data_IF_783126061126
#
_entry.id   IF_783126061126
#
_cell.length_a   1.000
_cell.length_b   1.000
_cell.length_c   1.000
_cell.angle_alpha   90.00
_cell.angle_beta   90.00
_cell.angle_gamma   90.00
#
_symmetry.space_group_name_H-M   'P 1'
#
loop_
_entity.id
_entity.type
_entity.pdbx_description
1 polymer ?
#
# COMPACT_ATOMS: atom_id res chain seq x y z
N UNK A 1 10.62 2.12 45.46
CA UNK A 1 10.56 3.12 44.72
C UNK A 1 10.11 3.86 43.32
N UNK A 2 8.77 3.35 43.59
CA UNK A 2 7.74 3.59 42.58
C UNK A 2 6.56 4.92 42.66
N UNK A 3 7.57 5.55 42.62
CA UNK A 3 6.21 7.02 43.14
C UNK A 3 6.35 8.13 42.11
N UNK A 4 7.30 7.90 41.08
CA UNK A 4 7.49 8.67 39.82
C UNK A 4 7.27 8.24 38.72
N UNK A 5 6.54 6.97 37.91
CA UNK A 5 6.86 6.47 37.29
C UNK A 5 5.21 6.30 36.67
N UNK A 6 5.08 6.63 35.28
CA UNK A 6 3.69 6.42 34.20
C UNK A 6 3.85 4.89 33.56
N UNK A 7 2.77 4.24 34.37
CA UNK A 7 2.29 2.61 34.04
C UNK A 7 1.74 2.43 32.45
N UNK A 8 1.83 1.94 31.54
CA UNK A 8 1.01 2.30 30.27
C UNK A 8 0.62 0.72 30.05
N UNK A 9 -0.62 -0.13 29.70
CA UNK A 9 -1.01 -1.22 29.37
C UNK A 9 -1.75 -1.31 28.22
N UNK A 10 -2.27 -2.17 27.60
CA UNK A 10 -2.77 -1.71 25.98
C UNK A 10 -2.81 -3.56 25.36
N UNK A 11 -3.78 -3.61 24.55
CA UNK A 11 -4.37 -4.82 23.97
C UNK A 11 -3.15 -5.08 22.66
N UNK A 12 -2.27 -3.95 22.49
CA UNK A 12 -1.34 -3.84 20.81
C UNK A 12 -0.66 -2.39 21.80
N UNK A 13 0.31 -2.50 20.86
CA UNK A 13 2.06 -1.62 20.94
C UNK A 13 1.24 -0.47 20.46
N UNK A 14 0.46 -0.23 18.74
CA UNK A 14 0.13 0.69 18.97
C UNK A 14 -1.54 1.12 20.23
N UNK A 15 -2.36 0.48 20.68
CA UNK A 15 -2.95 0.82 21.98
C UNK A 15 -2.28 0.90 23.20
N UNK A 16 -0.99 0.94 23.25
CA UNK A 16 0.22 1.20 24.53
C UNK A 16 0.74 2.85 23.69
N UNK A 17 1.20 2.67 22.54
CA UNK A 17 1.77 4.37 21.90
C UNK A 17 0.64 5.07 22.83
N UNK A 18 -0.48 4.92 21.86
CA UNK A 18 -2.08 5.90 22.16
C UNK A 18 -2.31 6.19 23.69
N UNK A 19 -1.73 5.12 24.32
CA UNK A 19 -2.48 5.51 26.00
C UNK A 19 -0.80 6.12 26.44
N UNK A 20 -0.24 6.26 25.76
CA UNK A 20 1.24 7.21 26.23
C UNK A 20 0.85 8.54 25.62
N UNK A 21 0.34 8.63 24.38
CA UNK A 21 0.18 9.77 23.99
C UNK A 21 -1.07 10.81 24.11
N UNK A 22 -1.65 10.11 24.68
CA UNK A 22 -3.18 10.35 25.66
C UNK A 22 -2.67 11.19 26.89
N UNK A 23 -1.67 10.37 27.91
CA UNK A 23 -1.04 11.08 28.94
C UNK A 23 -0.20 12.26 28.97
N UNK A 24 0.67 12.37 27.55
CA UNK A 24 1.26 13.32 27.38
C UNK A 24 0.73 14.34 26.42
N UNK A 25 -0.20 14.07 25.61
CA UNK A 25 -0.94 15.36 25.57
C UNK A 25 -2.04 16.52 26.65
N UNK A 26 -2.75 15.77 27.16
CA UNK A 26 -3.45 15.70 28.19
C UNK A 26 -2.99 15.89 29.60
N UNK A 27 -2.36 15.76 29.57
CA UNK A 27 -1.43 15.85 31.34
C UNK A 27 0.02 16.82 31.03
N UNK A 28 0.68 16.19 30.28
CA UNK A 28 1.82 17.03 29.63
C UNK A 28 1.85 18.54 28.96
N UNK A 29 0.96 18.71 28.83
CA UNK A 29 0.59 19.75 27.70
C UNK A 29 1.52 19.61 26.41
N UNK A 30 2.04 18.18 25.80
CA UNK A 30 2.80 18.02 24.37
C UNK A 30 1.72 17.63 23.25
N UNK A 31 2.76 17.84 22.61
CA UNK A 31 1.90 18.15 21.22
C UNK A 31 2.69 17.19 20.20
N UNK A 32 2.25 15.96 19.52
CA UNK A 32 3.07 16.03 18.27
C UNK A 32 2.15 16.08 16.70
N UNK A 33 3.06 17.05 15.58
CA UNK A 33 2.54 16.83 14.38
C UNK A 33 3.59 16.48 13.39
N UNK A 34 3.15 16.92 12.05
CA UNK A 34 4.55 16.54 10.96
C UNK A 34 4.67 17.76 11.17
N UNK A 35 4.24 19.19 11.76
CA UNK A 35 4.90 20.31 11.43
C UNK A 35 5.80 20.60 12.27
N UNK A 36 6.25 19.75 13.63
CA UNK A 36 6.79 19.70 14.63
C UNK A 36 6.24 19.26 15.75
N UNK A 37 7.08 19.10 17.16
CA UNK A 37 6.66 18.22 18.60
C UNK A 37 7.19 19.40 19.12
N UNK A 38 5.91 19.55 20.45
CA UNK A 38 6.33 20.26 21.87
C UNK A 38 6.41 18.71 22.66
N UNK A 39 7.75 18.70 23.26
CA UNK A 39 7.64 17.31 23.75
C UNK A 39 8.85 17.93 25.45
N UNK A 40 8.12 18.92 25.57
CA UNK A 40 8.76 19.47 27.43
C UNK A 40 7.99 19.17 28.25
N UNK A 41 8.41 17.93 29.00
CA UNK A 41 8.02 17.49 30.36
C UNK A 41 8.00 18.21 31.16
N UNK A 42 6.44 18.71 32.32
CA UNK A 42 7.25 19.35 33.39
C UNK A 42 7.62 17.87 34.28
N UNK A 43 8.56 18.69 35.53
CA UNK A 43 8.97 18.20 36.27
C UNK A 43 8.41 18.99 37.47
N UNK A 44 8.09 17.48 38.54
CA UNK A 44 7.72 16.40 38.23
C UNK A 44 6.86 15.89 37.31
N UNK A 45 6.86 14.95 36.99
CA UNK A 45 5.40 14.45 36.34
C UNK A 45 3.83 14.48 36.72
N UNK A 46 3.28 15.22 35.83
CA UNK A 46 2.08 14.96 36.67
C UNK A 46 0.99 13.86 37.56
N UNK A 47 0.35 13.85 37.92
CA UNK A 47 0.01 12.23 38.81
C UNK A 47 -1.30 12.19 38.04
N UNK A 48 -1.61 10.79 37.81
CA UNK A 48 -3.04 10.33 37.48
C UNK A 48 -3.18 9.71 39.12
N UNK A 49 -4.87 10.68 39.22
CA UNK A 49 -5.99 9.70 40.21
C UNK A 49 -6.77 8.58 39.73
N UNK A 50 -5.76 7.28 40.15
CA UNK A 50 -6.66 6.16 40.02
C UNK A 50 -6.21 5.28 38.23
N UNK A 51 -6.76 4.68 37.80
CA UNK A 51 -6.58 4.29 36.19
C UNK A 51 -7.70 4.71 35.74
N UNK A 52 -6.67 5.78 34.54
CA UNK A 52 -7.37 5.80 33.29
C UNK A 52 -7.86 5.12 32.35
N UNK A 53 -8.69 4.68 31.96
CA UNK A 53 -9.01 3.61 30.64
C UNK A 53 -9.64 4.16 29.48
N UNK A 54 -8.90 4.27 28.84
CA UNK A 54 -9.51 4.48 27.14
C UNK A 54 -10.13 3.26 26.13
N UNK A 55 -10.60 3.06 25.71
CA UNK A 55 -11.44 2.41 24.60
C UNK A 55 -11.80 2.92 23.45
N UNK A 56 -11.96 1.73 22.48
CA UNK A 56 -12.07 2.28 21.02
C UNK A 56 -13.04 1.44 20.31
N UNK A 57 -14.44 1.65 19.68
CA UNK A 57 -15.43 0.69 19.52
C UNK A 57 -15.11 0.36 17.84
N UNK A 58 -14.01 1.39 17.31
CA UNK A 58 -13.54 0.98 16.24
C UNK A 58 -12.43 0.05 15.87
N UNK A 59 -12.80 -0.93 15.54
CA UNK A 59 -11.87 -2.06 15.01
C UNK A 59 -10.54 -1.84 14.32
N UNK A 60 -10.78 -0.91 13.27
CA UNK A 60 -10.13 -0.43 12.10
C UNK A 60 -9.73 1.05 12.64
N UNK A 61 -8.48 1.92 12.62
CA UNK A 61 -8.28 2.81 12.26
C UNK A 61 -7.40 3.04 11.56
N UNK A 62 -7.76 3.61 10.16
CA UNK A 62 -6.96 3.27 8.77
C UNK A 62 -6.86 4.71 8.43
N UNK A 63 -5.50 4.71 7.62
CA UNK A 63 -4.53 5.82 7.28
C UNK A 63 -3.98 6.15 5.88
N UNK A 64 -3.45 6.93 5.29
CA UNK A 64 -3.18 6.92 3.62
C UNK A 64 -4.31 6.90 3.17
N UNK A 65 -3.85 7.86 1.65
CA UNK A 65 -5.10 7.53 0.53
C UNK A 65 -3.75 7.29 -0.54
N UNK A 66 -3.87 6.48 -1.52
CA UNK A 66 -3.04 5.47 -2.68
C UNK A 66 -2.31 6.76 -2.99
N UNK A 67 -3.01 8.02 -3.51
CA UNK A 67 -2.26 9.45 -3.91
C UNK A 67 -1.44 9.85 -3.03
N UNK A 68 -1.27 9.48 -1.58
CA UNK A 68 -0.14 10.26 -0.76
C UNK A 68 1.36 9.74 -0.87
N UNK A 69 1.68 8.38 -1.84
CA UNK A 69 2.67 8.00 -2.22
C UNK A 69 3.37 8.53 -2.87
N UNK A 70 2.77 9.62 -4.04
CA UNK A 70 2.92 10.11 -4.95
C UNK A 70 3.32 11.68 -4.32
N UNK A 71 2.30 11.77 -3.85
CA UNK A 71 2.62 13.36 -3.47
C UNK A 71 3.26 14.02 -2.38
N UNK A 72 3.55 12.77 -1.07
CA UNK A 72 4.47 13.01 0.13
C UNK A 72 5.54 12.27 -0.16
N UNK A 73 5.16 10.72 -0.38
CA UNK A 73 5.81 10.05 0.46
C UNK A 73 7.21 9.59 -0.47
N UNK A 74 7.14 10.28 -2.20
CA UNK A 74 7.80 9.49 -3.17
C UNK A 74 9.35 9.90 -2.72
N UNK A 75 10.01 10.54 -1.79
CA UNK A 75 11.19 10.98 -1.61
C UNK A 75 11.30 10.55 -0.13
N UNK A 76 10.52 10.44 0.20
CA UNK A 76 11.07 9.72 2.39
C UNK A 76 12.18 8.72 2.06
N UNK A 77 12.63 8.65 2.98
CA UNK A 77 13.75 7.54 2.97
C UNK A 77 13.05 6.80 4.37
N UNK A 78 13.88 6.16 5.26
CA UNK A 78 13.55 5.35 6.22
C UNK A 78 13.30 6.44 7.57
N UNK A 79 14.49 7.16 7.46
CA UNK A 79 14.13 8.12 9.09
C UNK A 79 12.58 8.20 8.67
N UNK A 80 12.14 9.12 7.81
CA UNK A 80 11.47 10.12 7.66
C UNK A 80 10.16 8.95 7.70
N UNK A 81 10.12 7.87 7.42
CA UNK A 81 9.05 6.43 7.38
C UNK A 81 8.90 6.28 9.12
N UNK A 82 10.08 6.28 9.44
CA UNK A 82 10.12 5.89 11.23
C UNK A 82 9.30 6.95 11.51
N UNK A 83 9.18 8.04 11.38
CA UNK A 83 8.48 8.90 12.30
C UNK A 83 7.24 8.97 11.71
N UNK A 84 7.05 8.71 10.93
CA UNK A 84 5.41 8.46 10.34
C UNK A 84 4.78 7.43 10.61
N UNK A 85 5.39 6.10 11.46
CA UNK A 85 4.87 5.22 11.69
C UNK A 85 5.32 5.20 13.22
N UNK A 86 6.14 6.03 13.94
CA UNK A 86 5.70 6.38 14.90
C UNK A 86 4.73 7.01 15.57
N UNK A 87 4.54 8.15 14.55
CA UNK A 87 3.19 9.04 14.59
C UNK A 87 1.66 8.60 14.20
N UNK A 88 1.96 7.50 13.37
CA UNK A 88 0.47 6.44 13.48
C UNK A 88 0.44 6.19 14.41
N UNK A 89 1.13 5.35 15.22
CA UNK A 89 0.77 4.03 16.50
C UNK A 89 0.17 5.61 17.53
N UNK A 90 1.32 6.60 17.53
CA UNK A 90 0.65 7.34 18.80
C UNK A 90 -0.19 8.05 18.42
N UNK A 91 -1.04 7.93 17.12
CA UNK A 91 -2.21 8.70 17.27
C UNK A 91 -3.64 7.30 16.67
N UNK A 92 -2.91 5.70 16.98
CA UNK A 92 -3.75 4.70 17.41
C UNK A 92 -4.17 4.23 15.51
N UNK A 93 -3.65 4.24 15.47
CA UNK A 93 -3.68 4.08 13.12
C UNK A 93 -3.60 2.09 13.79
N UNK A 94 -4.22 1.64 13.16
CA UNK A 94 -4.12 0.06 12.71
C UNK A 94 -3.92 -0.45 11.86
N UNK A 95 -4.36 0.41 10.71
CA UNK A 95 -4.95 -0.45 9.08
C UNK A 95 -3.88 0.61 8.28
N UNK A 96 -2.88 0.38 8.09
CA UNK A 96 -2.30 1.95 7.03
C UNK A 96 -2.21 0.94 5.83
N UNK A 97 -1.89 1.70 4.40
CA UNK A 97 -1.49 1.45 3.29
C UNK A 97 0.14 0.92 3.46
N UNK A 98 0.43 0.00 2.51
CA UNK A 98 1.82 -0.44 2.81
C UNK A 98 2.07 -0.60 0.95
N UNK A 99 2.16 0.44 0.35
CA UNK A 99 2.44 0.24 -1.08
C UNK A 99 4.07 0.41 -1.75
N UNK A 100 4.81 0.53 -1.32
CA UNK A 100 6.46 0.77 -1.25
C UNK A 100 6.72 -0.33 -2.19
N UNK A 101 7.85 -0.12 -3.19
CA UNK A 101 8.49 -1.16 -3.68
C UNK A 101 7.43 -1.96 -4.48
N UNK A 102 6.29 -1.78 -4.73
CA UNK A 102 5.60 -2.94 -5.41
C UNK A 102 5.93 -2.68 -6.94
N UNK A 103 6.74 -2.12 -7.34
CA UNK A 103 7.17 -2.08 -8.77
C UNK A 103 8.43 -2.93 -9.08
N UNK A 104 8.98 -3.30 -8.23
CA UNK A 104 10.30 -4.21 -8.05
C UNK A 104 9.54 -5.41 -8.33
N UNK A 105 8.24 -6.10 -7.84
CA UNK A 105 7.73 -7.22 -7.62
C UNK A 105 7.12 -7.24 -8.95
N UNK A 106 6.44 -6.42 -9.59
CA UNK A 106 6.00 -6.52 -11.08
C UNK A 106 6.81 -6.53 -11.76
N UNK A 107 8.39 -6.03 -11.84
CA UNK A 107 9.53 -6.32 -12.77
C UNK A 107 10.18 -7.66 -12.50
N UNK A 108 10.09 -7.97 -11.65
CA UNK A 108 10.26 -9.76 -11.53
C UNK A 108 9.13 -10.53 -12.01
N UNK A 109 7.84 -10.47 -12.15
CA UNK A 109 6.66 -11.13 -12.76
C UNK A 109 6.82 -11.07 -13.73
N UNK A 110 7.10 -9.59 -14.70
CA UNK A 110 6.89 -9.51 -15.77
C UNK A 110 8.09 -9.82 -16.73
N UNK A 111 9.50 -10.04 -16.21
CA UNK A 111 10.62 -10.27 -16.62
C UNK A 111 10.26 -11.94 -16.52
N UNK A 112 9.74 -12.73 -15.65
CA UNK A 112 9.51 -14.22 -15.38
C UNK A 112 8.57 -14.14 -16.73
N UNK A 113 7.51 -14.03 -16.82
CA UNK A 113 6.59 -14.56 -17.82
C UNK A 113 7.21 -13.70 -19.44
N UNK A 114 8.34 -13.41 -19.71
CA UNK A 114 9.09 -13.08 -20.65
C UNK A 114 8.96 -11.72 -21.45
N UNK A 115 8.69 -10.26 -20.51
CA UNK A 115 8.55 -9.62 -21.08
C UNK A 115 10.00 -9.27 -20.86
N UNK A 116 10.84 -8.19 -22.47
CA UNK A 116 11.89 -7.26 -22.49
C UNK A 116 11.89 -6.01 -21.50
N UNK A 117 12.83 -5.81 -21.14
CA UNK A 117 12.93 -4.72 -20.63
C UNK A 117 12.30 -3.02 -20.94
N UNK A 118 12.54 -2.95 -22.44
CA UNK A 118 11.84 -1.61 -23.00
C UNK A 118 10.33 -1.76 -22.76
N UNK A 119 9.74 -2.84 -22.65
CA UNK A 119 8.57 -3.28 -22.54
C UNK A 119 7.73 -2.86 -21.17
N UNK A 120 8.60 -3.50 -20.24
CA UNK A 120 8.03 -2.83 -18.17
C UNK A 120 8.82 -1.12 -18.54
N UNK A 121 9.55 -0.72 -19.11
CA UNK A 121 9.86 0.73 -18.96
C UNK A 121 9.12 1.58 -19.52
N UNK A 122 8.35 0.80 -20.40
CA UNK A 122 6.99 1.58 -20.99
C UNK A 122 5.77 1.64 -20.33
N UNK A 123 5.89 0.66 -19.00
CA UNK A 123 4.63 0.13 -18.31
C UNK A 123 4.56 1.47 -17.23
N UNK A 124 5.95 1.40 -16.61
CA UNK A 124 6.02 2.28 -15.12
C UNK A 124 6.06 3.78 -15.67
N UNK A 125 5.19 4.76 -14.94
CA UNK A 125 5.64 5.90 -14.68
C UNK A 125 6.86 6.40 -14.02
N UNK A 126 6.71 7.92 -14.00
CA UNK A 126 8.08 8.49 -12.80
C UNK A 126 7.60 8.37 -11.56
N UNK A 127 8.70 8.40 -10.86
CA UNK A 127 8.36 8.01 -9.50
C UNK A 127 7.00 8.59 -8.59
N UNK A 128 7.01 10.07 -8.94
CA UNK A 128 5.97 11.14 -8.06
C UNK A 128 4.96 10.71 -9.01
N UNK A 129 4.33 10.30 -10.25
CA UNK A 129 3.19 9.57 -10.69
C UNK A 129 2.97 8.22 -10.38
N UNK A 130 3.71 7.40 -9.90
CA UNK A 130 3.24 6.06 -9.17
C UNK A 130 1.53 5.57 -9.07
N UNK A 131 1.11 6.48 -7.83
CA UNK A 131 0.26 6.29 -7.77
C UNK A 131 -1.13 6.10 -8.60
N UNK A 132 -1.19 6.81 -9.83
CA UNK A 132 -1.94 6.86 -11.20
C UNK A 132 -1.61 6.17 -11.79
N UNK A 133 0.22 5.42 -11.83
CA UNK A 133 0.15 4.06 -12.52
C UNK A 133 -0.52 2.83 -12.15
N UNK A 134 -0.77 2.51 -10.78
CA UNK A 134 -1.25 1.56 -10.19
C UNK A 134 -2.51 1.58 -10.10
N UNK A 135 -3.18 2.47 -10.03
CA UNK A 135 -4.42 2.72 -10.95
C UNK A 135 -5.26 2.61 -11.89
N UNK A 136 -3.74 2.45 -13.13
CA UNK A 136 -4.25 1.97 -14.41
C UNK A 136 -5.05 3.18 -14.97
N UNK A 137 -4.55 4.52 -14.57
CA UNK A 137 -4.76 5.80 -14.90
C UNK A 137 -3.98 6.11 -15.99
N UNK A 138 -2.44 5.88 -15.77
CA UNK A 138 -0.97 6.13 -16.49
C UNK A 138 -0.48 5.03 -16.67
N UNK A 139 0.41 5.58 -17.85
CA UNK A 139 1.96 4.21 -17.99
C UNK A 139 2.69 5.58 -18.84
N UNK A 140 4.08 5.33 -18.25
CA UNK A 140 5.29 5.97 -19.01
C UNK A 140 5.71 7.44 -18.76
N UNK A 141 4.67 8.07 -18.16
CA UNK A 141 5.07 9.72 -17.66
C UNK A 141 5.93 9.93 -17.10
N UNK A 142 6.99 10.84 -17.52
CA UNK A 142 8.20 11.17 -16.36
C UNK A 142 9.06 9.99 -16.10
N UNK A 143 8.75 8.45 -16.81
CA UNK A 143 9.66 7.47 -16.27
C UNK A 143 10.96 7.85 -17.59
N UNK A 144 11.50 6.53 -17.35
CA UNK A 144 11.79 5.10 -16.71
C UNK A 144 12.23 5.24 -15.42
N UNK A 145 11.38 4.23 -14.42
CA UNK A 145 12.55 4.11 -13.21
C UNK A 145 13.71 3.41 -13.32
N UNK A 146 14.73 4.01 -12.33
CA UNK A 146 16.45 3.42 -12.97
C UNK A 146 16.06 1.83 -11.85
N UNK A 147 17.37 1.19 -12.41
CA UNK A 147 16.79 -0.09 -11.23
C UNK A 147 17.22 0.72 -9.45
N UNK A 148 18.16 1.24 -9.57
CA UNK A 148 18.25 1.92 -8.15
C UNK A 148 16.68 2.15 -7.57
N UNK A 149 16.07 2.51 -7.60
CA UNK A 149 14.51 2.87 -7.69
C UNK A 149 13.82 1.77 -6.63
N UNK A 150 13.80 0.62 -7.88
CA UNK A 150 13.53 -0.68 -7.77
C UNK A 150 14.32 -1.58 -6.18
N UNK A 151 15.45 -1.69 -6.00
CA UNK A 151 16.39 -1.77 -5.03
C UNK A 151 15.83 -1.32 -4.04
N UNK A 152 16.36 -0.19 -3.64
CA UNK A 152 16.27 0.82 -3.00
C UNK A 152 14.11 0.95 -2.20
N UNK A 153 14.00 1.19 -2.81
CA UNK A 153 12.16 0.83 -2.70
C UNK A 153 11.68 -0.18 -2.03
N UNK A 154 12.58 -1.27 -2.41
CA UNK A 154 12.48 -2.74 -1.93
C UNK A 154 12.78 -3.00 -0.26
N UNK A 155 14.23 -2.72 -0.37
CA UNK A 155 14.79 -2.33 0.99
C UNK A 155 13.21 -1.76 2.28
N UNK A 156 13.35 -0.66 1.87
CA UNK A 156 12.50 0.72 2.03
C UNK A 156 11.31 0.04 2.89
N UNK A 157 10.32 -1.24 1.88
CA UNK A 157 8.88 -1.72 2.07
C UNK A 157 9.29 -2.48 3.67
N UNK A 158 10.92 -3.14 3.61
CA UNK A 158 10.39 -4.69 4.17
C UNK A 158 10.66 -3.71 5.68
N UNK A 159 11.47 -2.58 5.69
CA UNK A 159 11.31 -2.01 7.17
C UNK A 159 10.46 -1.57 7.64
N UNK A 160 9.94 -0.65 6.69
CA UNK A 160 8.43 -0.10 7.14
C UNK A 160 7.31 -1.34 7.70
N UNK A 161 7.31 -2.71 6.96
CA UNK A 161 6.66 -3.83 7.57
C UNK A 161 6.81 -4.24 8.40
N UNK A 162 8.14 -4.77 8.50
CA UNK A 162 8.52 -4.86 9.90
C UNK A 162 8.50 -4.18 10.94
N UNK A 163 8.52 -2.42 11.42
CA UNK A 163 7.77 -1.30 11.81
C UNK A 163 6.57 -1.64 12.67
N UNK A 164 5.86 -1.40 11.37
CA UNK A 164 4.09 -1.78 11.32
C UNK A 164 3.63 -2.98 12.33
N UNK A 165 4.43 -3.95 12.05
CA UNK A 165 3.99 -4.89 12.42
C UNK A 165 4.38 -5.36 14.28
N UNK A 166 5.40 -4.80 14.52
CA UNK A 166 5.93 -4.33 16.01
C UNK A 166 4.90 -4.21 16.62
N UNK A 167 4.34 -2.92 16.03
CA UNK A 167 3.45 -1.99 17.22
C UNK A 167 2.15 -2.84 16.98
N UNK A 168 2.03 -3.97 16.16
CA UNK A 168 0.93 -4.70 15.73
C UNK A 168 -0.48 -4.11 15.19
N UNK A 169 -0.21 -3.46 13.79
CA UNK A 169 -0.48 -2.87 12.82
C UNK A 169 -0.66 -3.85 11.60
N UNK A 170 -1.54 -4.18 10.95
CA UNK A 170 -2.24 -4.71 9.80
C UNK A 170 -2.01 -3.98 8.57
N UNK A 171 -0.40 -3.93 7.99
CA UNK A 171 -0.49 -3.27 6.64
C UNK A 171 -1.32 -3.86 4.94
N UNK A 172 -2.09 -2.69 4.41
CA UNK A 172 -2.56 -2.96 3.45
C UNK A 172 -1.49 -3.29 2.50
N UNK A 173 -1.65 -4.37 1.81
CA UNK A 173 -0.61 -4.74 0.32
C UNK A 173 -1.29 -4.66 -0.57
N UNK A 174 -0.76 -4.17 -1.84
CA UNK A 174 -1.75 -4.61 -3.05
C UNK A 174 -1.94 -5.57 -3.77
N UNK A 175 -2.98 -5.71 -4.23
CA UNK A 175 -3.00 -6.97 -5.48
C UNK A 175 -3.20 -6.27 -6.94
N UNK A 176 -3.29 -6.96 -7.97
CA UNK A 176 -3.47 -7.35 -9.22
C UNK A 176 -5.27 -6.56 -9.64
N UNK A 177 -5.03 -5.40 -10.28
CA UNK A 177 -6.22 -4.95 -10.38
C UNK A 177 -6.81 -5.40 -12.06
N UNK A 178 -5.69 -6.12 -12.78
CA UNK A 178 -6.21 -6.74 -14.52
C UNK A 178 -5.31 -5.43 -15.35
N UNK A 179 -4.49 -4.50 -15.04
CA UNK A 179 -3.87 -3.80 -15.74
C UNK A 179 -2.56 -4.68 -16.09
N UNK A 180 -2.22 -4.20 -17.34
CA UNK A 180 -1.23 -5.38 -18.01
C UNK A 180 -0.08 -4.42 -19.01
N UNK A 181 1.42 -4.26 -19.01
CA UNK A 181 2.00 -4.14 -20.05
C UNK A 181 1.72 -4.72 -21.62
N UNK A 182 1.48 -3.59 -22.68
CA UNK A 182 1.46 -3.77 -23.68
C UNK A 182 2.27 -4.89 -24.07
N UNK A 183 3.34 -5.30 -23.85
CA UNK A 183 4.09 -6.30 -24.13
C UNK A 183 3.77 -7.75 -23.65
N UNK A 184 2.22 -7.71 -23.05
CA UNK A 184 1.96 -9.02 -22.74
C UNK A 184 0.91 -9.69 -23.89
N UNK A 185 0.78 -8.78 -24.80
CA UNK A 185 -0.29 -8.84 -26.08
C UNK A 185 1.11 -9.78 -27.02
N UNK A 186 2.29 -9.83 -27.14
CA UNK A 186 3.22 -10.15 -27.84
C UNK A 186 3.21 -11.37 -27.24
N UNK A 187 3.24 -11.90 -25.74
CA UNK A 187 3.58 -13.04 -25.03
C UNK A 187 2.27 -13.86 -25.52
N UNK A 188 1.21 -13.51 -25.55
CA UNK A 188 -0.15 -13.76 -25.32
C UNK A 188 -1.12 -13.25 -26.40
N UNK A 189 -1.19 -13.62 -27.31
CA UNK A 189 -1.71 -12.97 -28.64
C UNK A 189 -3.35 -13.30 -28.70
N UNK A 190 -3.62 -14.36 -27.99
CA UNK A 190 -5.26 -14.61 -27.90
C UNK A 190 -5.73 -13.72 -26.48
N UNK A 191 -5.21 -13.19 -25.34
CA UNK A 191 -5.36 -12.56 -24.87
C UNK A 191 -6.39 -11.32 -24.90
N UNK A 192 -8.04 -11.84 -23.92
CA UNK A 192 -8.73 -10.95 -24.19
C UNK A 192 -8.24 -9.54 -23.48
N UNK A 193 -8.49 -8.53 -24.08
CA UNK A 193 -7.72 -7.44 -23.64
C UNK A 193 -8.69 -5.72 -24.16
N UNK A 194 -9.17 -5.24 -23.20
CA UNK A 194 -9.64 -3.54 -23.50
C UNK A 194 -8.79 -2.77 -23.22
N UNK A 195 -8.76 -1.66 -24.16
CA UNK A 195 -7.84 -0.48 -24.29
C UNK A 195 -8.63 0.74 -23.55
N UNK A 196 -8.77 0.74 -22.34
CA UNK A 196 -9.29 2.15 -22.00
C UNK A 196 -9.36 3.14 -22.51
N UNK A 197 -10.09 4.51 -22.54
CA UNK A 197 -10.26 5.46 -22.56
C UNK A 197 -9.20 6.46 -22.03
N UNK A 198 -8.87 7.75 -22.36
CA UNK A 198 -8.00 8.95 -21.72
C UNK A 198 -8.16 9.04 -20.63
N UNK A 199 -7.11 9.33 -20.04
CA UNK A 199 -7.72 9.98 -18.06
C UNK A 199 -7.17 11.34 -18.53
N UNK A 200 -7.91 12.26 -17.45
CA UNK A 200 -7.77 13.66 -17.51
C UNK A 200 -6.48 14.24 -18.80
N UNK A 201 -7.25 13.93 -19.92
CA UNK A 201 -6.43 14.90 -21.04
C UNK A 201 -5.34 14.12 -21.59
N UNK A 202 -4.54 13.37 -21.03
CA UNK A 202 -3.42 12.89 -21.52
C UNK A 202 -3.48 11.70 -22.64
N UNK A 203 -3.14 11.83 -23.43
CA UNK A 203 -2.93 11.13 -24.80
C UNK A 203 -2.75 9.04 -24.47
N UNK A 204 -3.02 8.68 -25.83
CA UNK A 204 -2.71 7.22 -25.06
C UNK A 204 -1.15 6.89 -25.23
N UNK A 205 -0.16 7.91 -25.50
CA UNK A 205 1.21 7.79 -24.78
C UNK A 205 1.15 7.54 -23.71
N UNK A 206 0.94 8.42 -23.04
CA UNK A 206 0.64 8.10 -21.62
C UNK A 206 -0.47 7.66 -20.76
N UNK A 207 -1.74 7.30 -21.21
CA UNK A 207 -2.92 7.08 -20.84
C UNK A 207 -3.29 5.41 -21.41
N UNK A 208 -4.59 5.41 -21.71
CA UNK A 208 -5.33 4.21 -22.20
C UNK A 208 -4.90 2.83 -22.22
N UNK A 209 -4.85 2.68 -20.52
CA UNK A 209 -4.24 1.37 -19.95
C UNK A 209 -4.78 -0.23 -20.88
N UNK A 210 -4.05 -0.96 -20.97
CA UNK A 210 -4.69 -2.51 -21.30
C UNK A 210 -5.26 -3.02 -20.14
N UNK A 211 -6.07 -3.61 -19.94
CA UNK A 211 -7.28 -3.97 -18.97
C UNK A 211 -7.51 -5.54 -19.42
N UNK A 212 -6.68 -6.70 -19.09
CA UNK A 212 -7.34 -8.12 -18.93
C UNK A 212 -8.71 -7.89 -19.07
N UNK A 213 -9.44 -8.85 -19.22
CA UNK A 213 -10.84 -8.87 -19.49
C UNK A 213 -10.64 -10.38 -18.14
N UNK A 214 -11.64 -10.00 -16.52
CA UNK A 214 -11.36 -10.65 -15.98
C UNK A 214 -11.99 -12.39 -16.00
N UNK A 215 -13.01 -12.36 -16.87
CA UNK A 215 -12.41 -14.31 -17.23
C UNK A 215 -11.82 -14.33 -18.28
N UNK A 216 -10.65 -14.00 -18.64
CA UNK A 216 -9.52 -14.45 -19.11
C UNK A 216 -8.62 -15.18 -18.01
N UNK A 217 -8.38 -16.47 -18.37
CA UNK A 217 -7.57 -17.39 -17.72
C UNK A 217 -6.35 -16.58 -17.22
N UNK A 218 -5.69 -15.86 -18.31
CA UNK A 218 -4.40 -15.44 -17.83
C UNK A 218 -4.43 -14.09 -16.65
N UNK A 219 -6.08 -13.77 -16.32
CA UNK A 219 -6.05 -12.68 -14.95
C UNK A 219 -5.54 -13.51 -13.86
N UNK A 220 -6.42 -14.81 -13.51
CA UNK A 220 -6.35 -15.69 -12.72
C UNK A 220 -4.48 -16.13 -12.28
N UNK A 221 -3.90 -16.39 -13.30
CA UNK A 221 -2.69 -16.61 -13.94
C UNK A 221 -1.31 -15.43 -13.18
N UNK A 222 -2.01 -14.19 -13.62
CA UNK A 222 -0.97 -12.90 -13.48
C UNK A 222 -1.55 -12.66 -11.91
N UNK A 223 -2.25 -12.49 -11.41
CA UNK A 223 -3.14 -12.22 -10.64
C UNK A 223 -2.36 -13.11 -9.35
N UNK A 224 -2.30 -14.78 -9.52
CA UNK A 224 -1.68 -15.46 -8.61
C UNK A 224 -0.34 -15.24 -8.62
N UNK A 225 0.78 -15.22 -9.66
CA UNK A 225 2.59 -14.85 -9.31
C UNK A 225 2.45 -13.68 -9.12
N UNK A 226 1.95 -12.62 -9.23
CA UNK A 226 2.10 -11.69 -8.79
C UNK A 226 1.53 -11.68 -6.94
N UNK A 227 0.68 -12.06 -6.58
CA UNK A 227 0.36 -11.91 -5.10
C UNK A 227 1.34 -12.91 -3.79
N UNK A 228 1.89 -14.18 -4.72
CA UNK A 228 2.76 -14.91 -4.38
C UNK A 228 4.35 -14.32 -5.04
N UNK A 229 4.46 -13.25 -5.29
CA UNK A 229 5.58 -12.84 -5.23
C UNK A 229 5.50 -11.65 -4.31
N UNK A 230 4.44 -10.94 -3.35
CA UNK A 230 4.28 -10.02 -2.59
C UNK A 230 4.52 -11.12 -1.13
N UNK A 231 3.66 -12.45 -1.35
CA UNK A 231 3.86 -12.87 -0.28
C UNK A 231 5.58 -13.62 0.41
N UNK A 232 5.69 -13.93 -1.22
CA UNK A 232 7.48 -14.76 -0.73
C UNK A 232 8.60 -13.13 -0.19
N UNK A 233 7.83 -12.23 -0.45
CA UNK A 233 8.64 -10.98 0.02
C UNK A 233 8.44 -10.54 1.26
N UNK A 234 7.43 -9.62 1.08
CA UNK A 234 7.21 -9.16 2.60
C UNK A 234 6.43 -9.97 3.62
N UNK A 235 6.12 -11.30 3.41
CA UNK A 235 4.67 -11.95 4.65
C UNK A 235 3.29 -11.33 3.99
N UNK A 236 2.61 -11.56 5.13
CA UNK A 236 0.94 -10.86 4.72
C UNK A 236 0.17 -10.54 5.57
N UNK A 237 -0.78 -10.03 5.89
CA UNK A 237 -2.06 -9.60 7.17
C UNK A 237 -2.92 -10.02 6.58
N UNK A 238 -2.93 -10.89 5.50
CA UNK A 238 -4.21 -11.21 4.72
C UNK A 238 -5.32 -9.77 4.44
N UNK A 239 -4.66 -8.67 4.01
CA UNK A 239 -5.99 -7.19 4.02
C UNK A 239 -4.92 -6.77 2.86
N UNK A 240 -5.62 -7.07 1.52
CA UNK A 240 -4.92 -6.71 0.15
C UNK A 240 -6.15 -5.17 -0.15
N UNK A 241 -5.38 -4.36 -0.88
CA UNK A 241 -6.11 -3.38 -1.92
C UNK A 241 -5.61 -3.79 -3.22
N UNK A 242 -6.80 -3.14 -4.02
CA UNK A 242 -6.78 -2.99 -5.72
C UNK A 242 -7.62 -2.48 -6.00
N UNK A 243 -7.55 -1.40 -7.34
CA UNK A 243 -8.86 -0.81 -7.72
C UNK A 243 -8.72 -1.02 -9.50
N UNK A 244 -9.58 -1.37 -10.08
CA UNK A 244 -9.28 -1.84 -11.03
C UNK A 244 -9.88 -0.41 -12.30
N UNK A 245 -10.79 0.41 -11.68
CA UNK A 245 -11.63 0.86 -12.63
C UNK A 245 -11.17 2.72 -12.01
N UNK A 246 -10.63 2.64 -10.90
CA UNK A 246 -10.58 4.09 -10.07
C UNK A 246 -10.47 5.31 -11.21
N UNK A 247 -11.40 6.24 -11.25
CA UNK A 247 -11.91 7.63 -12.38
C UNK A 247 -11.48 6.65 -13.95
N UNK A 248 -11.92 5.62 -14.03
CA UNK A 248 -12.04 4.99 -15.46
C UNK A 248 -13.16 4.61 -15.60
N UNK A 249 -14.02 4.74 -16.61
CA UNK A 249 -15.24 4.05 -17.20
C UNK A 249 -14.67 2.58 -17.41
N UNK A 250 -15.80 1.78 -16.83
CA UNK A 250 -15.60 0.26 -17.50
C UNK A 250 -15.92 -0.07 -18.49
N UNK A 251 -15.39 -1.08 -19.19
CA UNK A 251 -16.08 -1.26 -20.83
C UNK A 251 -17.32 -1.79 -21.18
N UNK A 252 -17.79 -2.31 -20.23
CA UNK A 252 -19.38 -2.51 -19.64
C UNK A 252 -20.32 -2.11 -18.86
N UNK A 253 -21.52 -1.99 -18.75
CA UNK A 253 -22.02 -1.70 -16.94
C UNK A 253 -22.91 -2.96 -17.08
N UNK A 254 -22.97 -3.98 -17.56
CA UNK A 254 -23.10 -5.07 -17.66
C UNK A 254 -22.88 -5.81 -16.39
N UNK A 255 -24.26 -5.80 -15.25
CA UNK A 255 -23.97 -6.66 -14.14
C UNK A 255 -23.23 -7.61 -14.18
N UNK A 256 -23.09 -8.64 -15.10
CA UNK A 256 -22.53 -9.60 -15.04
C UNK A 256 -21.09 -9.24 -15.59
N UNK A 257 -20.78 -8.83 -16.11
CA UNK A 257 -19.09 -8.53 -16.16
C UNK A 257 -18.85 -7.71 -15.17
N UNK A 258 -19.49 -6.59 -14.41
CA UNK A 258 -19.13 -5.94 -13.30
C UNK A 258 -18.42 -7.18 -12.16
N UNK A 259 -19.58 -8.08 -12.17
CA UNK A 259 -19.89 -8.91 -11.09
C UNK A 259 -18.38 -10.23 -11.56
N UNK A 260 -18.36 -10.09 -12.42
CA UNK A 260 -16.70 -11.08 -12.67
C UNK A 260 -15.38 -10.43 -12.62
N UNK A 261 -15.26 -9.14 -12.14
CA UNK A 261 -14.07 -8.76 -11.74
C UNK A 261 -13.97 -8.58 -10.64
N UNK A 262 -14.76 -8.40 -10.05
CA UNK A 262 -15.08 -8.68 -8.44
C UNK A 262 -14.70 -9.98 -8.08
N UNK A 263 -15.52 -10.77 -8.89
CA UNK A 263 -14.51 -12.62 -8.47
C UNK A 263 -13.37 -12.65 -8.95
N UNK A 264 -12.80 -12.09 -9.91
CA UNK A 264 -11.82 -12.89 -10.56
C UNK A 264 -10.32 -11.98 -9.40
N UNK A 265 -10.52 -10.51 -9.25
CA UNK A 265 -9.67 -10.24 -8.16
C UNK A 265 -9.88 -10.81 -6.93
N UNK A 266 -10.92 -11.39 -6.28
CA UNK A 266 -11.17 -11.86 -4.89
C UNK A 266 -9.99 -13.55 -5.63
N UNK A 267 -10.94 -14.17 -6.17
CA UNK A 267 -9.85 -15.37 -6.71
C UNK A 267 -8.82 -15.03 -7.03
N UNK A 268 -8.09 -14.33 -7.79
CA UNK A 268 -6.55 -14.08 -7.51
C UNK A 268 -5.87 -14.07 -6.26
N UNK A 269 -6.40 -13.20 -5.28
CA UNK A 269 -6.59 -13.02 -3.65
C UNK A 269 -6.79 -14.34 -2.57
N UNK A 270 -7.50 -15.68 -3.16
CA UNK A 270 -7.21 -16.20 -2.83
C UNK A 270 -6.94 -17.56 -2.95
N UNK A 271 -6.25 -17.16 -3.97
CA UNK A 271 -6.25 -18.75 -5.16
C UNK A 271 -4.82 -19.39 -4.41
N UNK A 272 -3.62 -17.82 -3.97
CA UNK A 272 -2.76 -18.64 -2.89
C UNK A 272 -2.75 -18.81 -1.75
N UNK A 273 -4.04 -19.51 -1.43
CA UNK A 273 -4.25 -20.21 0.45
C UNK A 273 -4.12 -21.08 0.31
N UNK A 274 -3.96 -22.10 -1.16
CA UNK A 274 -4.03 -23.90 -1.12
C UNK A 274 -2.51 -24.17 -1.02
N UNK A 275 -1.83 -23.40 -0.75
CA UNK A 275 0.06 -23.68 -0.11
C UNK A 275 0.64 -23.72 0.92
N UNK A 276 0.12 -23.39 1.52
CA UNK A 276 0.29 -23.20 2.85
C UNK A 276 -0.12 -23.87 4.29
N UNK A 277 0.14 -25.33 4.26
CA UNK A 277 -0.08 -25.87 5.65
C UNK A 277 1.61 -26.51 6.35
#
# INVERSE_FOLDING_TARGET
>A
SSKNKILATGSSGVAVASGIYNYLKYFCNCHVSWCGRQLELPSPLPRLTGVLRINTPHRFRYYQNVCTVSYSFVWWDWHRWEEEIDWMALNGINLPLAFTGQEALWQEVYRALGLNESEIEEFFSGPAFLAWNRMANMKRFGGPLPQSWHVNQLVLQLQILERMRDFGMIPVLPAFSGNIPRGILRLYPQANVTILGPWAHFNCSYSCSYILDPRDPLFLQIGSLYLAQVVKQFGTDHIYNTDTFNEMTPPSSDPAYLAAISRSVFASMTAGKGSAS
#
